data_IF_542002334126
#
_entry.id   IF_542002334126
#
_cell.length_a   1.000
_cell.length_b   1.000
_cell.length_c   1.000
_cell.angle_alpha   90.00
_cell.angle_beta   90.00
_cell.angle_gamma   90.00
#
_symmetry.space_group_name_H-M   'P 1'
#
loop_
_entity.id
_entity.type
_entity.pdbx_description
1 polymer ?
#
# COMPACT_ATOMS: atom_id res chain seq x y z
N UNK A 1 -45.77 49.18 -0.33
CA UNK A 1 -44.35 48.82 -0.23
C UNK A 1 -43.36 47.90 0.47
N UNK A 2 -43.61 47.09 0.22
CA UNK A 2 -43.63 45.43 1.16
C UNK A 2 -42.42 44.47 0.37
N UNK A 3 -41.60 44.84 -0.30
CA UNK A 3 -40.95 44.60 -1.90
C UNK A 3 -39.66 45.04 -1.25
N UNK A 4 -38.65 45.29 -0.53
CA UNK A 4 -36.95 45.27 -0.85
C UNK A 4 -36.43 45.34 0.69
N UNK A 5 -36.50 44.43 1.24
CA UNK A 5 -35.81 43.55 2.86
C UNK A 5 -35.58 42.50 2.58
N UNK A 6 -35.94 41.61 1.53
CA UNK A 6 -35.78 40.21 1.78
C UNK A 6 -34.61 39.68 0.78
N UNK A 7 -32.95 40.42 0.42
CA UNK A 7 -32.60 40.11 -0.76
C UNK A 7 -31.31 40.38 -0.38
N UNK A 8 -30.74 40.34 1.22
CA UNK A 8 -29.30 40.14 1.79
C UNK A 8 -29.46 38.85 2.76
N UNK A 9 -29.34 37.75 2.51
CA UNK A 9 -29.77 36.64 3.49
C UNK A 9 -28.82 35.12 2.26
N UNK A 10 -28.27 35.59 0.98
CA UNK A 10 -27.53 34.40 0.44
C UNK A 10 -26.61 34.97 0.31
N UNK A 11 -25.54 35.43 1.47
CA UNK A 11 -24.31 35.00 1.24
C UNK A 11 -23.70 34.46 2.17
N UNK A 12 -23.62 33.14 2.48
CA UNK A 12 -22.74 32.73 4.06
C UNK A 12 -21.11 33.01 3.43
N UNK A 13 -20.36 33.70 3.53
CA UNK A 13 -19.21 33.19 3.79
C UNK A 13 -18.72 32.46 4.40
N UNK A 14 -18.28 31.05 3.54
CA UNK A 14 -17.76 29.58 4.03
C UNK A 14 -17.37 29.83 5.72
N UNK A 15 -17.92 29.27 6.48
CA UNK A 15 -17.44 29.29 8.00
C UNK A 15 -15.68 28.95 8.55
N UNK A 16 -15.16 30.55 8.48
CA UNK A 16 -13.55 30.36 8.43
C UNK A 16 -13.79 29.64 9.94
N UNK A 17 -13.52 28.31 10.24
CA UNK A 17 -12.82 27.75 11.40
C UNK A 17 -11.80 28.41 12.03
N UNK A 18 -12.05 28.95 12.88
CA UNK A 18 -10.83 29.65 13.58
C UNK A 18 -10.78 28.78 14.85
N UNK A 19 -9.54 28.82 15.30
CA UNK A 19 -8.25 28.25 16.45
C UNK A 19 -9.24 27.93 17.70
N UNK A 20 -10.01 27.34 18.19
CA UNK A 20 -11.12 27.07 19.07
C UNK A 20 -10.13 25.69 19.58
N UNK A 21 -10.68 25.39 20.82
CA UNK A 21 -9.51 24.13 21.21
C UNK A 21 -9.98 23.02 20.98
N UNK A 22 -11.09 22.83 20.26
CA UNK A 22 -11.31 21.66 19.08
C UNK A 22 -11.03 21.38 17.95
N UNK A 23 -10.32 22.60 17.30
CA UNK A 23 -9.18 22.38 15.93
C UNK A 23 -8.05 21.80 16.54
N UNK A 24 -7.35 22.78 17.82
CA UNK A 24 -5.82 22.23 18.28
C UNK A 24 -6.00 20.77 18.88
N UNK A 25 -7.19 20.58 19.30
CA UNK A 25 -7.71 19.01 19.54
C UNK A 25 -7.33 17.95 18.65
N UNK A 26 -7.73 18.60 17.51
CA UNK A 26 -8.03 17.98 16.30
C UNK A 26 -6.99 17.67 15.26
N UNK A 27 -5.89 18.30 16.05
CA UNK A 27 -4.17 18.91 15.40
C UNK A 27 -3.77 17.93 15.51
N UNK A 28 -3.50 17.81 16.83
CA UNK A 28 -2.41 17.28 17.81
C UNK A 28 -2.81 15.82 17.99
N UNK A 29 -4.20 15.49 17.51
CA UNK A 29 -4.24 13.96 17.44
C UNK A 29 -3.64 13.38 16.43
N UNK A 30 -3.23 13.75 15.47
CA UNK A 30 -1.96 13.32 14.48
C UNK A 30 -0.59 13.35 14.48
N UNK A 31 -0.26 13.59 16.02
CA UNK A 31 1.26 13.35 16.30
C UNK A 31 0.98 12.55 17.17
N UNK A 32 2.26 11.67 17.50
CA UNK A 32 2.30 11.13 18.60
C UNK A 32 2.48 11.53 19.91
N UNK A 33 2.60 12.72 19.71
CA UNK A 33 2.85 13.86 21.00
C UNK A 33 1.86 14.63 21.38
N UNK A 34 0.66 14.23 21.45
CA UNK A 34 -0.88 14.85 21.75
C UNK A 34 -0.69 15.83 22.73
N UNK A 35 -0.01 15.67 23.88
CA UNK A 35 0.12 16.08 25.47
C UNK A 35 0.77 17.36 25.35
N UNK A 36 1.88 16.84 24.73
CA UNK A 36 3.03 18.07 24.25
C UNK A 36 2.67 19.44 22.81
N UNK A 37 2.26 18.76 22.05
CA UNK A 37 1.19 19.44 20.92
C UNK A 37 0.64 20.29 21.47
N UNK A 38 -0.43 19.96 22.44
CA UNK A 38 -1.61 20.34 22.76
C UNK A 38 -1.31 21.41 23.67
N UNK A 39 -0.58 21.12 24.62
CA UNK A 39 0.24 22.16 25.58
C UNK A 39 0.75 23.09 25.08
N UNK A 40 1.60 23.09 24.47
CA UNK A 40 2.38 23.89 23.29
C UNK A 40 1.29 24.87 22.32
N UNK A 41 0.50 24.60 21.95
CA UNK A 41 -0.15 25.26 21.28
C UNK A 41 -1.21 26.03 21.87
N UNK A 42 -1.36 25.61 23.27
CA UNK A 42 -2.50 26.36 24.10
C UNK A 42 -1.59 27.35 24.93
N UNK A 43 -0.38 27.26 25.21
CA UNK A 43 0.37 27.87 25.34
C UNK A 43 0.67 29.68 24.54
N UNK A 44 0.46 29.70 23.32
CA UNK A 44 0.70 30.51 22.06
C UNK A 44 -0.65 30.93 22.66
N UNK A 45 -0.89 32.66 22.86
CA UNK A 45 -1.98 33.35 22.82
C UNK A 45 -2.53 33.57 21.26
N UNK A 46 -1.42 33.41 20.20
CA UNK A 46 -2.09 33.39 19.07
C UNK A 46 -2.84 32.18 18.33
N UNK A 47 -2.90 30.89 18.89
CA UNK A 47 -3.04 29.43 18.65
C UNK A 47 -4.90 29.86 18.61
N UNK A 48 -5.48 30.57 19.33
CA UNK A 48 -7.07 30.89 19.41
C UNK A 48 -7.87 31.08 18.62
N UNK A 49 -6.93 32.05 17.51
CA UNK A 49 -7.32 32.66 16.09
C UNK A 49 -6.48 31.92 15.10
N UNK A 50 -5.79 31.05 15.06
CA UNK A 50 -4.99 30.67 14.39
C UNK A 50 -5.93 29.29 13.28
N UNK A 51 -5.64 29.36 12.01
CA UNK A 51 -6.00 28.49 10.73
C UNK A 51 -5.09 27.63 10.92
N UNK A 52 -5.70 25.81 10.45
CA UNK A 52 -4.28 25.03 10.14
C UNK A 52 -3.08 25.33 10.01
N UNK A 53 -2.94 26.28 9.53
CA UNK A 53 -1.85 26.91 8.52
C UNK A 53 -0.91 27.97 9.57
N UNK A 54 -1.52 28.51 10.38
CA UNK A 54 -1.26 29.32 11.48
C UNK A 54 -0.98 28.47 12.62
N UNK A 55 -1.89 27.33 13.38
CA UNK A 55 -0.78 26.57 13.80
C UNK A 55 0.29 25.45 13.52
N UNK A 56 0.26 25.82 12.47
CA UNK A 56 1.69 24.83 12.00
C UNK A 56 2.76 25.78 11.84
N UNK A 57 2.61 27.18 11.72
CA UNK A 57 3.83 27.87 11.63
C UNK A 57 3.77 28.54 13.26
N UNK A 58 3.30 28.41 13.94
CA UNK A 58 3.32 28.39 15.65
C UNK A 58 4.10 27.44 15.54
N UNK A 59 4.08 26.07 15.54
CA UNK A 59 4.60 24.78 15.80
C UNK A 59 6.15 24.96 15.53
N UNK A 60 6.16 25.15 13.87
CA UNK A 60 7.65 25.43 13.38
C UNK A 60 8.61 26.29 14.02
N UNK A 61 7.58 27.61 15.04
CA UNK A 61 8.18 28.98 15.23
C UNK A 61 9.14 28.37 16.40
N UNK A 62 7.92 27.50 17.46
CA UNK A 62 8.71 26.80 18.77
C UNK A 62 9.74 26.08 18.56
N UNK A 63 9.27 25.11 17.57
CA UNK A 63 10.64 24.07 17.07
C UNK A 63 12.28 25.38 16.62
N UNK A 64 11.45 25.86 15.94
CA UNK A 64 12.76 26.97 15.73
C UNK A 64 13.46 27.39 16.67
N UNK A 65 12.95 28.11 17.51
CA UNK A 65 13.08 28.54 18.78
C UNK A 65 14.41 27.80 19.72
N UNK A 66 13.61 26.33 19.98
CA UNK A 66 14.35 25.62 20.70
C UNK A 66 15.66 25.33 20.37
N UNK A 67 15.72 25.15 18.56
CA UNK A 67 16.79 24.73 17.97
C UNK A 67 17.65 25.37 18.11
N UNK A 68 17.43 26.76 18.07
CA UNK A 68 18.68 27.86 18.19
C UNK A 68 18.72 27.98 19.05
N UNK A 69 17.90 27.80 20.20
CA UNK A 69 18.47 27.96 21.99
C UNK A 69 19.44 26.70 22.19
N UNK A 70 19.13 25.73 21.46
CA UNK A 70 20.11 24.39 22.05
C UNK A 70 21.31 24.59 21.26
N UNK A 71 21.47 24.97 19.47
CA UNK A 71 22.72 25.70 18.77
C UNK A 71 23.55 26.46 20.23
N UNK A 72 22.65 27.63 20.38
CA UNK A 72 23.47 28.87 20.96
C UNK A 72 24.30 27.99 22.68
N UNK A 73 23.14 27.18 23.18
CA UNK A 73 24.02 26.46 24.52
C UNK A 73 24.92 25.62 23.99
N UNK A 74 24.67 24.82 23.07
CA UNK A 74 25.71 23.93 22.92
C UNK A 74 27.12 24.68 22.26
N UNK A 75 27.08 25.49 21.77
CA UNK A 75 28.10 26.79 21.29
C UNK A 75 28.81 27.12 22.36
N UNK A 76 27.86 27.46 23.51
CA UNK A 76 28.52 27.97 24.85
C UNK A 76 29.15 27.19 25.22
N UNK A 77 28.80 26.16 25.65
CA UNK A 77 29.61 24.60 26.66
C UNK A 77 30.88 24.76 25.98
N UNK A 78 30.76 24.82 23.91
CA UNK A 78 31.82 24.79 23.15
C UNK A 78 33.24 25.66 24.48
N UNK A 79 32.81 27.27 24.58
CA UNK A 79 33.89 27.95 24.96
C UNK A 79 33.84 27.29 26.73
N UNK A 80 33.36 27.10 27.57
CA UNK A 80 33.54 26.49 28.80
C UNK A 80 34.35 25.17 28.76
N UNK A 81 34.55 24.51 27.84
CA UNK A 81 34.92 23.36 28.09
C UNK A 81 36.31 22.99 28.45
N UNK A 82 37.38 24.13 28.94
CA UNK A 82 38.04 24.26 29.43
C UNK A 82 38.98 22.91 29.21
N UNK A 83 39.64 21.96 30.13
CA UNK A 83 40.73 20.79 29.94
C UNK A 83 39.97 19.85 29.20
N UNK A 84 38.77 19.39 28.83
CA UNK A 84 38.01 18.69 28.16
C UNK A 84 38.74 18.02 26.85
N UNK A 85 38.95 16.67 27.01
CA UNK A 85 39.36 16.08 25.81
C UNK A 85 38.43 16.51 24.46
N UNK A 86 39.65 16.71 23.47
CA UNK A 86 39.77 17.57 21.82
C UNK A 86 38.41 17.05 21.57
N UNK A 87 38.10 15.58 21.81
CA UNK A 87 36.80 14.48 21.34
C UNK A 87 35.46 15.19 21.78
N UNK A 88 35.65 15.50 22.57
CA UNK A 88 34.28 16.07 23.12
C UNK A 88 33.99 17.48 22.90
N UNK A 89 35.12 17.98 22.88
CA UNK A 89 34.61 20.13 22.18
C UNK A 89 34.80 19.67 20.89
N UNK A 90 35.15 18.55 20.12
CA UNK A 90 34.21 18.39 18.35
C UNK A 90 33.24 18.07 18.17
N UNK A 91 32.79 17.37 19.19
CA UNK A 91 31.53 16.63 19.03
C UNK A 91 30.53 17.42 19.45
N UNK A 92 31.00 18.32 20.04
CA UNK A 92 29.91 19.36 20.77
C UNK A 92 29.47 20.35 20.04
N UNK A 93 30.51 21.10 19.12
CA UNK A 93 30.59 21.76 18.28
C UNK A 93 29.78 21.06 17.44
N UNK A 94 30.03 19.86 16.64
CA UNK A 94 29.78 19.67 15.49
C UNK A 94 27.82 19.31 15.86
N UNK A 95 27.66 18.93 16.92
CA UNK A 95 25.85 18.92 17.07
C UNK A 95 25.40 20.48 17.22
N UNK A 96 26.13 21.28 18.14
CA UNK A 96 25.37 22.64 17.65
C UNK A 96 25.47 23.14 15.76
N UNK A 97 26.22 22.67 15.18
CA UNK A 97 26.09 23.24 13.59
C UNK A 97 24.85 22.23 13.66
N UNK A 98 24.57 21.38 13.37
CA UNK A 98 23.67 20.03 12.99
C UNK A 98 22.44 21.37 13.66
N UNK A 99 21.79 21.58 15.05
CA UNK A 99 21.02 22.49 15.52
C UNK A 99 20.94 23.67 14.84
N UNK A 100 21.77 24.41 14.24
CA UNK A 100 21.92 25.42 13.66
C UNK A 100 21.14 24.97 12.05
N UNK A 101 22.00 23.90 11.48
CA UNK A 101 21.16 23.72 10.17
C UNK A 101 19.57 22.99 10.32
N UNK A 102 19.21 22.46 11.48
CA UNK A 102 17.88 22.32 11.59
C UNK A 102 17.18 23.54 12.00
N UNK A 103 17.38 24.78 12.42
CA UNK A 103 17.07 26.02 12.53
C UNK A 103 16.90 26.79 11.01
N UNK A 104 17.92 26.47 10.24
CA UNK A 104 18.06 26.85 9.22
C UNK A 104 16.55 26.26 8.13
N UNK A 105 16.62 24.82 8.75
CA UNK A 105 15.59 24.65 7.72
C UNK A 105 14.07 24.63 8.13
N UNK A 106 13.84 24.41 9.78
CA UNK A 106 12.69 25.15 10.13
C UNK A 106 12.12 26.70 9.49
N UNK A 107 13.55 28.01 9.46
CA UNK A 107 13.12 28.73 8.68
C UNK A 107 12.76 28.82 6.92
N UNK A 108 13.27 27.63 6.64
CA UNK A 108 12.83 27.28 5.01
C UNK A 108 11.20 26.37 5.00
N UNK A 109 10.79 26.22 6.18
CA UNK A 109 9.60 25.25 6.39
C UNK A 109 8.50 26.25 6.41
N UNK A 110 9.03 27.71 7.59
CA UNK A 110 8.01 28.46 7.31
C UNK A 110 7.81 29.32 6.12
N UNK A 111 8.72 29.35 5.87
CA UNK A 111 8.62 30.38 4.26
C UNK A 111 7.82 29.47 3.56
N UNK A 112 8.18 28.10 3.56
CA UNK A 112 7.21 27.31 2.24
C UNK A 112 5.50 27.72 2.69
N UNK A 113 5.61 27.12 4.64
CA UNK A 113 4.04 27.69 4.97
C UNK A 113 3.52 28.30 4.60
N UNK A 114 4.31 29.91 4.46
CA UNK A 114 3.68 30.99 4.17
C UNK A 114 3.35 31.44 2.48
N UNK A 115 3.89 30.79 1.76
CA UNK A 115 3.74 30.08 0.46
C UNK A 115 2.52 30.03 -0.29
N UNK A 116 2.33 28.25 0.92
CA UNK A 116 1.22 27.21 0.92
C UNK A 116 2.26 26.22 -0.01
N UNK A 117 3.37 26.00 -0.38
CA UNK A 117 4.48 25.17 -0.36
C UNK A 117 4.65 24.13 0.14
N UNK A 118 3.39 23.16 0.78
CA UNK A 118 3.50 22.20 1.55
C UNK A 118 3.96 20.96 1.72
N UNK A 119 4.57 20.53 0.60
CA UNK A 119 5.51 19.43 0.43
C UNK A 119 7.01 19.93 0.37
N UNK A 120 7.04 21.09 0.09
CA UNK A 120 8.36 21.75 0.13
C UNK A 120 8.83 21.80 2.15
N UNK A 121 7.42 22.52 2.49
CA UNK A 121 7.81 22.72 4.14
C UNK A 121 7.88 21.06 5.30
N UNK A 122 7.05 20.26 3.97
CA UNK A 122 6.96 18.89 4.72
C UNK A 122 8.28 18.44 4.72
N UNK A 123 9.30 18.40 3.28
CA UNK A 123 10.29 18.34 3.52
C UNK A 123 11.52 18.45 4.04
N UNK A 124 11.39 19.77 4.38
CA UNK A 124 12.37 20.79 5.46
C UNK A 124 11.89 20.26 7.02
N UNK A 125 11.00 20.20 7.18
CA UNK A 125 10.45 19.61 8.52
C UNK A 125 10.90 18.28 8.87
N UNK A 126 10.76 17.37 8.07
CA UNK A 126 11.32 16.45 8.41
C UNK A 126 12.90 16.12 7.84
N UNK A 127 13.53 16.94 7.12
CA UNK A 127 15.31 17.33 7.39
C UNK A 127 15.46 18.15 8.91
N UNK A 128 14.88 19.04 9.48
CA UNK A 128 15.10 19.41 10.68
C UNK A 128 14.95 18.39 12.15
N UNK A 129 13.97 17.92 11.20
CA UNK A 129 13.77 15.84 12.33
C UNK A 129 14.90 14.92 12.57
N UNK A 130 16.24 15.50 11.60
CA UNK A 130 17.28 14.03 11.49
C UNK A 130 18.12 15.17 12.31
N UNK A 131 18.48 15.92 11.72
CA UNK A 131 20.00 16.72 12.56
C UNK A 131 19.85 16.57 14.06
N UNK A 132 18.88 16.64 15.13
CA UNK A 132 19.13 15.77 16.31
C UNK A 132 19.10 14.18 16.54
N UNK A 133 19.14 13.70 15.36
CA UNK A 133 19.34 12.04 15.95
C UNK A 133 21.12 11.97 15.13
N UNK A 134 21.28 12.93 14.53
CA UNK A 134 22.72 12.78 14.17
C UNK A 134 23.76 13.19 15.15
N UNK A 135 23.17 14.42 15.96
CA UNK A 135 24.82 14.41 16.97
C UNK A 135 23.82 13.54 18.24
N UNK A 136 23.24 12.50 18.22
CA UNK A 136 22.69 11.64 19.51
C UNK A 136 23.59 10.48 18.61
N UNK A 137 23.86 9.85 17.35
CA UNK A 137 24.80 8.98 16.90
C UNK A 137 26.23 9.31 17.11
N UNK A 138 27.16 10.64 17.10
CA UNK A 138 28.08 11.32 17.72
C UNK A 138 27.98 10.81 18.85
N UNK A 139 27.75 10.91 19.70
CA UNK A 139 27.77 10.82 21.36
C UNK A 139 28.17 8.83 21.47
N UNK A 140 27.15 8.20 20.80
CA UNK A 140 27.37 6.81 20.78
C UNK A 140 28.11 6.21 20.36
N UNK A 141 29.11 6.89 19.27
CA UNK A 141 30.25 6.44 18.52
C UNK A 141 31.06 7.09 19.17
N UNK A 142 31.50 7.92 20.39
CA UNK A 142 32.80 8.11 20.69
C UNK A 142 32.69 7.21 22.20
N UNK A 143 33.72 6.28 22.16
CA UNK A 143 33.58 5.60 23.66
C UNK A 143 33.92 6.35 24.72
N UNK A 144 33.27 6.37 25.73
CA UNK A 144 33.87 7.76 27.02
C UNK A 144 32.53 8.76 27.00
N UNK A 145 31.75 9.10 25.98
CA UNK A 145 31.18 10.27 25.64
C UNK A 145 29.85 10.11 26.34
N UNK A 146 29.32 10.47 27.76
CA UNK A 146 28.23 10.34 28.34
C UNK A 146 27.35 12.06 27.90
N UNK A 147 26.11 11.38 26.98
CA UNK A 147 24.60 11.96 26.70
C UNK A 147 24.70 12.91 27.78
N UNK A 148 24.58 14.40 27.26
CA UNK A 148 24.68 15.58 28.20
C UNK A 148 22.71 15.80 28.81
N UNK A 149 22.10 15.16 30.17
CA UNK A 149 20.89 15.30 30.42
C UNK A 149 20.19 16.64 29.87
N UNK A 150 20.91 17.88 30.07
CA UNK A 150 20.20 19.10 29.51
C UNK A 150 20.12 18.89 28.10
N UNK A 151 20.75 18.46 27.37
CA UNK A 151 20.85 17.94 25.73
C UNK A 151 19.49 17.19 25.91
N UNK A 152 19.15 16.19 26.23
CA UNK A 152 18.27 15.37 26.25
C UNK A 152 16.51 16.07 26.40
N UNK A 153 16.97 16.76 27.63
CA UNK A 153 15.69 17.54 27.84
C UNK A 153 15.13 18.57 26.91
N UNK A 154 16.30 18.82 26.06
CA UNK A 154 15.63 20.09 24.92
C UNK A 154 14.96 19.43 23.99
N UNK A 155 16.03 18.65 23.39
CA UNK A 155 15.63 17.34 22.25
C UNK A 155 13.74 16.83 22.87
N UNK A 156 13.75 16.62 23.87
CA UNK A 156 12.24 15.92 24.09
C UNK A 156 11.31 17.07 23.99
N UNK A 157 11.50 17.94 24.31
CA UNK A 157 10.86 19.47 23.89
C UNK A 157 10.69 19.87 22.42
N UNK A 158 12.06 19.10 21.50
CA UNK A 158 11.76 19.88 20.14
C UNK A 158 11.09 18.48 19.22
N UNK A 159 10.94 17.32 19.43
CA UNK A 159 10.59 15.89 18.77
C UNK A 159 9.10 16.17 18.68
N UNK A 160 7.86 17.27 19.04
CA UNK A 160 6.54 17.00 18.65
C UNK A 160 6.72 18.44 17.60
N UNK A 161 7.51 19.33 17.43
CA UNK A 161 7.78 20.42 16.16
C UNK A 161 8.14 20.04 15.24
N UNK A 162 8.72 19.16 14.86
CA UNK A 162 9.46 18.38 14.16
C UNK A 162 9.26 17.62 13.15
N UNK A 163 7.73 17.31 13.61
CA UNK A 163 6.57 16.34 13.31
C UNK A 163 5.90 16.48 11.56
N UNK A 164 6.15 15.75 10.33
CA UNK A 164 5.84 16.28 9.16
C UNK A 164 4.26 16.72 9.31
N UNK A 165 3.37 15.27 10.15
CA UNK A 165 2.20 14.64 10.43
C UNK A 165 0.83 15.84 11.03
N UNK A 166 1.51 17.05 11.23
CA UNK A 166 1.03 18.01 11.92
C UNK A 166 0.28 19.66 10.91
N UNK A 167 0.94 19.39 9.85
CA UNK A 167 0.95 20.43 8.89
C UNK A 167 0.30 20.05 7.59
N UNK A 168 -0.27 19.95 7.08
CA UNK A 168 -0.94 19.85 6.04
C UNK A 168 -2.68 19.82 5.50
N UNK A 169 -2.70 20.89 5.31
CA UNK A 169 -4.50 20.89 4.85
C UNK A 169 -4.27 20.65 3.35
N UNK A 170 -4.61 19.75 3.12
CA UNK A 170 -4.50 18.80 1.87
C UNK A 170 -4.08 17.89 1.35
N UNK A 171 -5.24 16.32 2.03
CA UNK A 171 -4.78 15.23 1.48
C UNK A 171 -3.56 14.22 1.74
N UNK A 172 -2.82 14.73 2.61
CA UNK A 172 -1.75 13.57 3.39
C UNK A 172 -2.36 12.20 3.89
N UNK A 173 -3.53 12.61 4.30
CA UNK A 173 -4.53 11.54 5.12
C UNK A 173 -4.59 10.31 3.66
N UNK A 174 -5.39 11.34 2.68
CA UNK A 174 -5.75 10.27 1.24
C UNK A 174 -4.61 9.72 1.08
N UNK A 175 -3.49 10.31 0.34
CA UNK A 175 -2.44 9.34 0.38
C UNK A 175 -1.93 8.50 1.23
N UNK A 176 -2.09 8.96 2.00
CA UNK A 176 -1.96 7.77 3.36
C UNK A 176 -2.88 6.86 3.48
N UNK A 177 -3.75 6.85 2.98
CA UNK A 177 -5.32 6.16 3.10
C UNK A 177 -5.03 5.03 1.95
N UNK A 178 -4.67 6.23 0.67
CA UNK A 178 -4.67 5.36 -0.14
C UNK A 178 -3.58 4.67 -0.25
N UNK A 179 -2.04 4.84 0.13
CA UNK A 179 -1.13 3.79 0.26
C UNK A 179 -1.67 2.51 1.24
N UNK A 180 -1.75 3.21 2.25
CA UNK A 180 -2.18 1.85 3.29
C UNK A 180 -2.90 0.76 3.26
N UNK A 181 -3.52 0.96 1.92
CA UNK A 181 -4.07 -0.18 1.04
C UNK A 181 -3.50 -0.89 0.42
N UNK A 182 -1.96 -0.21 0.02
CA UNK A 182 -0.77 -1.02 -0.45
C UNK A 182 0.02 -1.85 0.42
N UNK A 183 0.29 -2.83 -0.61
CA UNK A 183 1.83 -3.52 0.43
C UNK A 183 2.90 -2.99 0.07
N UNK A 184 2.87 -2.19 -0.14
CA UNK A 184 4.95 -0.86 -0.89
C UNK A 184 3.88 0.74 0.17
N UNK A 185 3.55 0.20 1.07
CA UNK A 185 3.30 1.88 1.45
C UNK A 185 4.18 2.62 1.28
N UNK A 186 5.55 2.62 1.87
CA UNK A 186 6.72 3.32 1.53
C UNK A 186 7.07 4.00 0.67
N UNK A 187 7.12 2.77 -0.61
CA UNK A 187 7.13 3.38 -2.08
C UNK A 187 5.93 4.20 -2.56
N UNK A 188 4.50 4.13 -2.41
CA UNK A 188 3.26 4.59 -2.71
C UNK A 188 3.14 6.19 -2.39
N UNK A 189 3.90 6.13 -1.13
CA UNK A 189 3.80 7.61 -0.29
C UNK A 189 4.92 8.29 -0.68
N UNK A 190 5.92 7.99 -1.06
CA UNK A 190 7.03 8.47 -1.03
C UNK A 190 6.80 9.24 -2.43
N UNK A 191 6.60 8.07 -3.84
CA UNK A 191 6.19 8.41 -4.53
C UNK A 191 5.01 9.11 -4.94
N UNK A 192 3.96 9.28 -4.50
CA UNK A 192 3.16 10.38 -4.63
C UNK A 192 2.83 11.71 -3.81
N UNK A 193 4.01 11.78 -2.51
CA UNK A 193 4.60 13.01 -2.03
C UNK A 193 5.69 13.66 -3.29
N UNK A 194 5.99 12.80 -3.84
CA UNK A 194 7.14 13.69 -4.64
C UNK A 194 6.43 14.30 -6.26
N UNK A 195 5.23 13.42 -6.35
CA UNK A 195 4.62 13.94 -7.75
C UNK A 195 3.64 15.74 -7.14
N UNK A 196 4.02 16.75 -7.43
CA UNK A 196 3.59 17.85 -7.50
C UNK A 196 1.84 18.16 -7.39
N UNK A 197 1.19 16.88 -8.54
CA UNK A 197 -0.27 16.98 -8.98
C UNK A 197 -1.25 16.42 -7.74
N UNK A 198 -0.06 15.83 -6.86
CA UNK A 198 -0.91 14.98 -6.09
C UNK A 198 -1.39 15.84 -4.68
N UNK A 199 -1.27 16.55 -4.85
CA UNK A 199 -1.83 17.35 -3.27
C UNK A 199 -3.24 17.95 -3.07
N UNK A 200 -4.05 18.24 -4.76
CA UNK A 200 -5.23 18.77 -5.21
C UNK A 200 -5.99 17.17 -5.95
N UNK A 201 -4.93 16.43 -5.82
CA UNK A 201 -5.84 14.87 -6.99
C UNK A 201 -6.74 14.37 -6.10
N UNK A 202 -8.16 13.82 -6.46
CA UNK A 202 -8.39 12.72 -5.96
C UNK A 202 -8.37 11.44 -5.89
N UNK A 203 -8.74 10.41 -5.73
CA UNK A 203 -8.40 8.75 -5.54
C UNK A 203 -7.92 8.46 -6.86
N UNK A 204 -8.88 8.98 -8.13
CA UNK A 204 -8.97 8.52 -9.34
C UNK A 204 -7.16 9.22 -9.86
N UNK A 205 -7.26 10.43 -9.57
CA UNK A 205 -6.25 11.32 -10.10
C UNK A 205 -5.28 11.13 -9.23
N UNK A 206 -4.94 10.50 -8.33
CA UNK A 206 -3.66 9.44 -7.56
C UNK A 206 -3.09 8.44 -7.82
N UNK A 207 -4.27 7.31 -8.69
CA UNK A 207 -4.27 6.44 -9.03
C UNK A 207 -3.84 6.67 -10.54
N UNK A 208 -4.22 8.04 -11.37
CA UNK A 208 -3.37 8.01 -12.66
C UNK A 208 -2.24 8.23 -12.38
N UNK A 209 -2.04 9.18 -11.34
CA UNK A 209 -0.30 9.82 -10.85
C UNK A 209 0.80 8.53 -10.82
N UNK A 210 -0.05 7.41 -10.30
CA UNK A 210 0.56 5.89 -9.60
C UNK A 210 0.64 5.11 -11.38
N UNK A 211 -0.24 5.22 -12.03
CA UNK A 211 -0.14 4.33 -13.42
C UNK A 211 0.93 5.26 -14.28
N UNK A 212 0.75 6.76 -14.74
CA UNK A 212 2.19 7.67 -14.96
C UNK A 212 3.07 7.17 -14.70
N UNK A 213 3.64 7.12 -13.21
CA UNK A 213 4.73 6.70 -12.90
C UNK A 213 5.48 5.08 -13.20
N UNK A 214 4.62 4.47 -12.81
CA UNK A 214 4.80 2.76 -13.15
C UNK A 214 4.71 2.79 -14.98
N UNK A 215 4.52 3.52 -15.84
CA UNK A 215 4.80 3.50 -17.23
C UNK A 215 6.02 4.54 -17.06
N UNK A 216 6.28 5.40 -17.11
CA UNK A 216 7.83 6.03 -17.11
C UNK A 216 8.95 4.88 -17.46
N UNK A 217 8.82 4.24 -15.78
CA UNK A 217 9.64 3.18 -15.10
C UNK A 217 9.65 2.08 -16.07
N UNK A 218 8.32 1.49 -16.43
CA UNK A 218 8.30 0.45 -17.89
C UNK A 218 9.10 0.63 -18.88
N UNK A 219 8.86 2.12 -19.28
CA UNK A 219 9.25 2.39 -20.94
C UNK A 219 11.19 2.80 -21.03
N UNK A 220 11.44 3.31 -19.57
CA UNK A 220 12.74 3.39 -19.21
C UNK A 220 13.46 2.53 -19.54
N UNK A 221 12.68 1.10 -18.85
CA UNK A 221 13.56 -0.56 -18.50
C UNK A 221 13.51 -0.80 -19.71
N UNK A 222 12.49 -0.89 -20.59
CA UNK A 222 11.89 -1.24 -21.99
C UNK A 222 13.75 -0.35 -22.77
N UNK A 223 13.45 0.34 -23.14
CA UNK A 223 14.81 1.38 -23.67
C UNK A 223 16.39 0.74 -23.27
N UNK A 224 16.59 0.79 -22.11
CA UNK A 224 17.74 0.06 -21.43
C UNK A 224 17.93 -1.61 -21.66
N UNK A 225 16.50 -2.42 -21.87
CA UNK A 225 16.58 -3.42 -22.45
C UNK A 225 17.33 -3.69 -24.05
N UNK A 226 16.83 -2.87 -24.71
CA UNK A 226 16.84 -2.59 -26.46
C UNK A 226 18.19 -1.69 -26.46
N UNK A 227 18.98 -0.99 -25.43
CA UNK A 227 19.93 -0.59 -25.82
C UNK A 227 21.30 -1.62 -25.26
N UNK A 228 21.17 -2.64 -24.60
CA UNK A 228 21.84 -3.66 -24.29
C UNK A 228 21.91 -4.66 -25.10
N UNK A 229 21.14 -5.00 -25.79
CA UNK A 229 21.10 -5.88 -26.80
C UNK A 229 22.07 -5.18 -28.05
N UNK A 230 22.50 -3.81 -28.07
CA UNK A 230 23.02 -3.27 -29.25
C UNK A 230 24.41 -3.45 -28.54
N UNK A 231 24.52 -3.47 -27.14
CA UNK A 231 25.99 -3.52 -26.48
C UNK A 231 26.77 -4.79 -26.48
N UNK A 232 25.95 -5.89 -26.40
CA UNK A 232 25.85 -7.30 -25.77
C UNK A 232 26.50 -7.99 -27.43
N UNK A 233 28.13 -7.16 -27.43
CA UNK A 233 29.34 -7.80 -28.47
C UNK A 233 29.02 -9.60 -28.80
N UNK A 234 29.72 -10.13 -27.86
CA UNK A 234 30.26 -11.44 -27.72
C UNK A 234 29.57 -12.38 -26.83
N UNK A 235 28.23 -11.63 -26.47
CA UNK A 235 27.47 -13.16 -25.85
C UNK A 235 26.59 -13.77 -26.46
N UNK A 236 26.44 -14.86 -25.99
CA UNK A 236 25.77 -16.02 -27.12
C UNK A 236 24.07 -15.57 -27.11
N UNK A 237 23.65 -15.85 -28.51
CA UNK A 237 22.53 -15.87 -29.22
C UNK A 237 21.05 -16.06 -28.34
N UNK A 238 21.91 -17.19 -27.13
CA UNK A 238 20.44 -16.88 -26.58
C UNK A 238 20.05 -15.81 -25.22
N UNK A 239 21.28 -15.33 -24.80
CA UNK A 239 21.23 -14.34 -24.15
C UNK A 239 20.52 -12.71 -24.51
N UNK A 240 21.24 -12.42 -25.82
CA UNK A 240 20.61 -11.58 -27.19
C UNK A 240 19.06 -11.81 -27.11
N UNK A 241 18.52 -13.12 -27.13
CA UNK A 241 17.49 -13.38 -27.53
C UNK A 241 16.67 -13.06 -26.07
N UNK A 242 16.73 -13.35 -24.71
CA UNK A 242 16.20 -13.40 -23.73
C UNK A 242 16.18 -12.01 -23.09
N UNK A 243 17.21 -11.07 -23.24
CA UNK A 243 17.06 -9.72 -23.27
C UNK A 243 16.18 -8.86 -23.93
N UNK A 244 16.14 -9.43 -24.88
CA UNK A 244 15.16 -8.79 -26.84
C UNK A 244 13.48 -9.18 -25.94
N UNK A 245 13.36 -10.67 -25.72
CA UNK A 245 12.17 -11.30 -25.25
C UNK A 245 11.63 -10.03 -23.71
N UNK A 246 12.66 -9.44 -23.13
CA UNK A 246 12.28 -8.92 -21.96
C UNK A 246 11.86 -7.60 -22.21
N UNK A 247 12.84 -6.55 -23.01
CA UNK A 247 12.42 -5.20 -23.44
C UNK A 247 11.05 -5.62 -24.23
N UNK A 248 10.78 -6.31 -25.01
CA UNK A 248 9.13 -6.48 -25.48
C UNK A 248 8.39 -6.56 -24.39
N UNK A 249 8.79 -7.53 -23.13
CA UNK A 249 7.61 -7.69 -22.43
C UNK A 249 7.27 -5.90 -21.74
N UNK A 250 8.48 -5.67 -21.36
CA UNK A 250 8.84 -3.76 -21.02
C UNK A 250 7.35 -3.44 -21.50
N UNK A 251 7.56 -3.54 -22.93
CA UNK A 251 6.80 -2.35 -23.85
C UNK A 251 5.22 -3.36 -23.40
N UNK A 252 4.91 -4.00 -23.74
CA UNK A 252 3.82 -4.81 -23.01
C UNK A 252 3.09 -3.77 -21.74
N UNK A 253 4.11 -3.68 -20.98
CA UNK A 253 3.34 -3.30 -19.64
C UNK A 253 3.31 -1.76 -19.63
N UNK A 254 3.92 -1.15 -20.74
CA UNK A 254 3.83 0.03 -21.25
C UNK A 254 2.19 0.34 -21.98
N UNK A 255 1.75 -0.72 -22.62
CA UNK A 255 0.95 -0.58 -23.29
C UNK A 255 -0.51 -0.93 -22.56
N UNK A 256 0.03 -1.82 -21.55
CA UNK A 256 -1.20 -1.95 -20.85
C UNK A 256 -1.34 -1.10 -19.59
N UNK A 257 -0.31 -0.33 -19.06
CA UNK A 257 -0.64 0.80 -18.29
C UNK A 257 -1.04 2.29 -18.60
N UNK A 258 -0.87 2.22 -19.93
CA UNK A 258 -1.54 3.45 -20.80
C UNK A 258 -2.88 2.79 -21.45
N UNK A 259 -3.26 1.70 -21.62
CA UNK A 259 -5.00 1.27 -22.04
C UNK A 259 -5.30 1.49 -19.74
N UNK A 260 -4.90 1.41 -19.13
CA UNK A 260 -5.63 1.26 -17.67
C UNK A 260 -5.86 2.74 -17.53
N UNK A 261 -4.51 4.08 -17.85
CA UNK A 261 -4.79 5.22 -17.75
C UNK A 261 -6.66 5.91 -18.29
N UNK A 262 -6.11 5.07 -19.66
CA UNK A 262 -8.16 5.44 -20.75
C UNK A 262 -8.67 5.33 -19.87
N UNK A 263 -8.98 3.70 -19.25
CA UNK A 263 -9.92 3.33 -18.85
C UNK A 263 -10.39 4.19 -17.50
N UNK A 264 -9.36 4.85 -16.55
CA UNK A 264 -9.64 5.24 -15.52
C UNK A 264 -9.89 6.66 -16.07
N UNK A 265 -9.67 7.40 -16.60
CA UNK A 265 -9.98 8.80 -17.54
C UNK A 265 -11.38 8.34 -17.55
N UNK A 266 -11.71 7.46 -18.13
CA UNK A 266 -13.33 6.89 -18.66
C UNK A 266 -14.33 6.31 -17.35
N UNK A 267 -13.48 6.68 -16.51
CA UNK A 267 -14.26 5.79 -15.09
C UNK A 267 -14.59 4.51 -15.04
N UNK A 268 -13.68 3.04 -16.11
CA UNK A 268 -14.27 2.05 -16.61
C UNK A 268 -13.16 1.07 -15.59
N UNK A 269 -12.86 1.24 -14.14
CA UNK A 269 -12.41 0.60 -13.38
C UNK A 269 -12.29 -0.97 -13.28
N UNK A 270 -12.88 -1.75 -13.68
CA UNK A 270 -12.74 -3.06 -13.90
C UNK A 270 -12.00 -3.47 -14.89
N UNK A 271 -11.75 -2.31 -15.96
CA UNK A 271 -11.36 -2.80 -17.50
C UNK A 271 -9.66 -2.50 -16.68
N UNK A 272 -9.48 -0.70 -16.08
CA UNK A 272 -8.36 -0.59 -15.66
C UNK A 272 -7.52 -1.16 -14.44
N UNK A 273 -8.35 -2.41 -13.71
CA UNK A 273 -8.02 -3.27 -12.82
C UNK A 273 -7.71 -4.22 -13.73
N UNK A 274 -8.13 -4.72 -14.74
CA UNK A 274 -7.32 -5.70 -15.49
C UNK A 274 -5.91 -5.52 -16.29
N UNK A 275 -5.90 -4.53 -16.60
CA UNK A 275 -4.70 -3.56 -17.38
C UNK A 275 -3.91 -3.68 -16.53
N UNK A 276 -3.93 -3.18 -15.03
CA UNK A 276 -2.93 -3.27 -14.28
C UNK A 276 -2.65 -4.54 -13.61
N UNK A 277 -3.73 -5.33 -13.60
CA UNK A 277 -2.95 -7.29 -13.76
C UNK A 277 -2.36 -7.76 -14.69
N UNK A 278 -2.51 -7.05 -16.14
CA UNK A 278 -1.92 -7.38 -17.38
C UNK A 278 -0.60 -7.05 -16.99
N UNK A 279 -0.14 -5.76 -16.55
CA UNK A 279 1.30 -4.75 -16.46
C UNK A 279 2.29 -5.79 -15.64
N UNK A 280 1.56 -6.11 -14.09
CA UNK A 280 2.31 -6.70 -13.16
C UNK A 280 2.51 -8.26 -13.95
N UNK A 281 2.39 -9.21 -14.96
CA UNK A 281 2.84 -10.14 -15.23
C UNK A 281 3.98 -10.10 -15.87
N UNK A 282 4.04 -8.88 -16.98
CA UNK A 282 4.72 -8.79 -17.98
C UNK A 282 6.24 -9.28 -17.13
N UNK A 283 6.97 -7.98 -16.02
CA UNK A 283 8.01 -8.26 -15.59
C UNK A 283 8.30 -9.53 -15.18
N UNK A 284 7.49 -10.55 -14.35
CA UNK A 284 7.57 -11.62 -13.96
C UNK A 284 7.68 -12.88 -15.08
N UNK A 285 7.53 -13.00 -15.98
CA UNK A 285 7.81 -13.50 -17.34
C UNK A 285 9.08 -13.02 -17.83
N UNK A 286 9.80 -12.17 -17.34
CA UNK A 286 11.32 -11.63 -17.80
C UNK A 286 11.91 -12.26 -16.92
N UNK A 287 11.61 -11.92 -15.36
CA UNK A 287 12.21 -12.87 -14.56
C UNK A 287 12.55 -13.92 -14.88
N UNK A 288 11.38 -14.96 -15.10
CA UNK A 288 11.25 -16.55 -15.17
C UNK A 288 12.46 -17.05 -16.35
N UNK A 289 12.44 -16.12 -17.41
CA UNK A 289 13.08 -16.30 -18.57
C UNK A 289 14.65 -16.13 -17.80
N UNK A 290 15.07 -15.49 -17.08
CA UNK A 290 16.42 -15.59 -16.74
C UNK A 290 16.66 -16.68 -15.77
N UNK A 291 16.05 -17.03 -14.87
CA UNK A 291 15.71 -18.29 -14.03
C UNK A 291 15.77 -19.46 -14.98
N UNK A 292 15.31 -19.70 -15.92
CA UNK A 292 15.54 -20.99 -16.34
C UNK A 292 16.63 -20.94 -17.49
N UNK A 293 17.45 -20.15 -17.62
CA UNK A 293 18.89 -20.40 -18.49
C UNK A 293 19.81 -20.27 -17.24
N UNK A 294 20.55 -21.82 -17.77
CA UNK A 294 21.97 -21.80 -16.80
C UNK A 294 22.86 -20.70 -17.33
N UNK A 295 23.26 -20.06 -16.67
CA UNK A 295 24.58 -19.39 -16.58
C UNK A 295 24.39 -18.00 -16.78
N UNK A 296 23.05 -17.48 -16.43
CA UNK A 296 23.02 -16.10 -17.06
C UNK A 296 22.48 -15.71 -15.48
N UNK A 297 22.98 -14.46 -14.85
CA UNK A 297 22.66 -13.84 -14.01
C UNK A 297 21.83 -12.62 -14.30
N UNK A 298 20.85 -12.21 -13.52
CA UNK A 298 19.83 -11.14 -13.38
C UNK A 298 20.54 -10.23 -12.94
N UNK A 299 20.49 -8.92 -14.26
CA UNK A 299 21.04 -8.12 -13.44
C UNK A 299 20.94 -7.25 -12.46
N UNK A 300 21.80 -6.76 -11.53
CA UNK A 300 21.45 -5.78 -10.54
C UNK A 300 20.82 -4.45 -10.88
N UNK A 301 21.18 -4.23 -12.21
CA UNK A 301 20.47 -2.57 -12.53
C UNK A 301 18.82 -2.97 -12.51
N UNK A 302 18.59 -4.11 -13.00
CA UNK A 302 17.04 -4.63 -13.43
C UNK A 302 16.10 -4.39 -12.62
N UNK A 303 17.01 -5.51 -11.48
CA UNK A 303 16.65 -5.90 -10.06
C UNK A 303 16.06 -4.61 -9.45
N UNK A 304 16.65 -3.66 -9.30
CA UNK A 304 16.71 -2.25 -9.11
C UNK A 304 14.82 -1.52 -9.53
N UNK A 305 15.17 -1.15 -10.92
CA UNK A 305 14.37 -1.27 -11.65
C UNK A 305 12.83 -1.57 -11.40
N UNK A 306 12.98 -2.93 -11.48
CA UNK A 306 11.39 -4.04 -11.28
C UNK A 306 10.66 -3.98 -9.89
N UNK A 307 11.82 -3.66 -8.90
CA UNK A 307 11.26 -3.11 -7.30
C UNK A 307 10.94 -1.47 -6.94
N UNK A 308 11.27 -1.23 -8.14
CA UNK A 308 10.74 0.36 -8.43
C UNK A 308 9.56 0.25 -9.25
N UNK A 309 8.62 -1.12 -9.75
CA UNK A 309 7.69 -1.07 -10.64
C UNK A 309 6.81 -1.87 -10.09
N UNK A 310 6.71 -2.98 -9.14
CA UNK A 310 6.20 -3.78 -8.64
C UNK A 310 4.74 -2.83 -7.76
N UNK A 311 4.86 -1.91 -6.73
CA UNK A 311 4.35 -1.30 -6.12
C UNK A 311 3.05 -0.44 -7.13
N UNK A 312 3.17 -0.13 -8.04
CA UNK A 312 2.72 0.39 -9.05
C UNK A 312 1.95 -0.43 -10.07
N UNK A 313 1.47 -1.46 -9.86
CA UNK A 313 0.94 -2.55 -10.54
C UNK A 313 0.16 -3.65 -9.74
N UNK A 314 -0.37 -2.50 -8.36
CA UNK A 314 -1.09 -3.27 -7.43
C UNK A 314 -2.60 -2.44 -7.50
N UNK A 315 -3.94 -3.98 -7.73
CA UNK A 315 -5.46 -3.40 -8.07
C UNK A 315 -5.62 -2.82 -6.42
N UNK A 316 -5.14 -3.11 -5.84
CA UNK A 316 -5.53 -2.80 -4.07
C UNK A 316 -5.91 -0.92 -3.51
N UNK A 317 -4.94 -0.08 -4.51
CA UNK A 317 -5.41 1.36 -4.69
C UNK A 317 -6.68 2.37 -4.63
N UNK A 318 -8.15 1.35 -5.25
CA UNK A 318 -9.18 1.69 -5.32
C UNK A 318 -10.65 1.65 -4.51
N UNK A 319 -9.96 1.10 -3.43
CA UNK A 319 -10.90 0.37 -2.48
C UNK A 319 -11.48 1.51 -1.11
N UNK A 320 -12.61 2.61 -1.59
CA UNK A 320 -13.19 3.09 -0.49
C UNK A 320 -14.73 2.87 -0.23
N UNK A 321 -14.65 1.64 0.49
CA UNK A 321 -16.27 1.61 1.00
C UNK A 321 -16.09 0.34 2.00
N UNK A 322 -17.21 0.19 3.23
CA UNK A 322 -17.13 -0.81 4.23
C UNK A 322 -16.34 -2.08 4.94
N UNK A 323 -15.36 -1.59 5.27
CA UNK A 323 -14.27 -2.72 6.07
C UNK A 323 -15.00 -2.99 7.53
N UNK A 324 -15.94 -1.69 8.20
CA UNK A 324 -16.86 -2.40 8.50
C UNK A 324 -18.31 -3.27 8.64
N UNK A 325 -18.61 -3.52 7.73
CA UNK A 325 -19.09 -4.84 6.76
C UNK A 325 -18.37 -5.78 6.63
N UNK A 326 -17.40 -5.70 6.14
CA UNK A 326 -16.86 -7.26 5.89
C UNK A 326 -16.53 -7.72 7.13
N UNK A 327 -16.35 -6.67 8.09
CA UNK A 327 -15.48 -7.67 9.24
C UNK A 327 -17.11 -7.83 10.39
N UNK A 328 -18.20 -7.03 10.26
CA UNK A 328 -19.30 -7.70 10.55
C UNK A 328 -20.18 -8.90 10.20
N UNK A 329 -19.74 -9.39 8.75
CA UNK A 329 -20.17 -9.99 8.12
C UNK A 329 -19.10 -11.99 8.17
N UNK A 330 -17.66 -11.21 8.51
CA UNK A 330 -16.67 -12.21 8.53
C UNK A 330 -16.87 -12.76 9.72
N UNK A 331 -17.47 -11.92 10.85
CA UNK A 331 -17.11 -12.47 12.34
C UNK A 331 -18.50 -13.70 12.78
N UNK A 332 -19.39 -14.02 11.37
CA UNK A 332 -20.19 -14.92 11.50
C UNK A 332 -20.54 -16.32 11.01
N UNK A 333 -19.00 -16.70 10.51
CA UNK A 333 -17.80 -17.63 9.41
C UNK A 333 -16.81 -18.07 10.41
N UNK A 334 -16.63 -19.31 10.65
CA UNK A 334 -16.06 -19.95 11.19
C UNK A 334 -14.33 -19.86 10.60
N UNK A 335 -14.04 -19.38 9.31
CA UNK A 335 -12.85 -18.85 9.23
C UNK A 335 -12.87 -17.24 8.78
N UNK A 336 -12.80 -16.60 9.92
CA UNK A 336 -12.65 -15.24 9.83
C UNK A 336 -11.64 -14.68 9.06
N UNK A 337 -10.67 -15.17 9.46
CA UNK A 337 -9.10 -13.99 8.47
C UNK A 337 -9.51 -14.60 7.15
N UNK A 338 -9.36 -15.79 7.02
CA UNK A 338 -9.50 -16.10 4.96
C UNK A 338 -11.30 -15.24 4.70
N UNK A 339 -12.22 -15.09 5.30
CA UNK A 339 -13.48 -14.09 4.68
C UNK A 339 -12.86 -12.56 4.93
N UNK A 340 -12.11 -12.34 5.84
CA UNK A 340 -11.69 -10.94 6.02
C UNK A 340 -10.77 -10.42 5.27
N UNK A 341 -9.62 -11.79 4.79
CA UNK A 341 -8.56 -11.10 3.46
C UNK A 341 -9.17 -11.05 2.22
N UNK A 342 -9.87 -12.36 2.20
CA UNK A 342 -10.34 -12.74 0.68
C UNK A 342 -11.66 -11.32 0.51
N UNK A 343 -12.21 -11.20 0.87
CA UNK A 343 -13.14 -10.27 0.42
C UNK A 343 -12.54 -8.50 0.83
N UNK A 344 -11.51 -8.35 1.45
CA UNK A 344 -10.95 -6.89 1.75
C UNK A 344 -9.83 -6.95 0.67
N UNK A 345 -9.50 -7.98 -0.11
CA UNK A 345 -8.65 -8.25 -1.63
C UNK A 345 -10.02 -7.64 -2.54
N UNK A 346 -10.97 -7.91 -2.81
CA UNK A 346 -11.91 -7.77 -3.83
C UNK A 346 -12.31 -6.38 -3.76
N UNK A 347 -11.98 -5.87 -4.79
CA UNK A 347 -12.53 -4.19 -5.12
C UNK A 347 -14.04 -4.04 -5.20
N UNK A 348 -14.57 -4.86 -5.60
CA UNK A 348 -16.14 -4.92 -5.45
C UNK A 348 -16.64 -4.96 -4.07
N UNK A 349 -15.75 -5.01 -3.20
CA UNK A 349 -16.71 -5.11 -1.75
C UNK A 349 -16.51 -3.89 -1.24
N UNK A 350 -16.02 -2.89 -1.77
CA UNK A 350 -16.31 -1.67 -1.10
C UNK A 350 -17.75 -1.50 -1.16
N UNK A 351 -18.53 -1.64 -1.92
CA UNK A 351 -20.18 -1.23 -2.40
C UNK A 351 -20.88 -2.21 -2.52
N UNK A 352 -20.66 -3.55 -2.10
CA UNK A 352 -21.47 -4.73 -1.79
C UNK A 352 -22.35 -4.44 -0.81
N UNK A 353 -23.20 -4.91 -0.51
CA UNK A 353 -24.16 -5.53 0.28
C UNK A 353 -24.33 -6.59 0.78
N UNK A 354 -24.25 -7.17 1.83
CA UNK A 354 -24.18 -8.79 2.01
C UNK A 354 -24.07 -9.94 1.47
N UNK A 355 -25.16 -9.65 0.65
CA UNK A 355 -25.35 -10.65 -0.72
C UNK A 355 -24.21 -10.24 -2.02
N UNK A 356 -23.63 -9.19 -2.06
CA UNK A 356 -22.84 -8.98 -2.82
C UNK A 356 -21.87 -9.32 -2.13
N UNK A 357 -21.45 -9.07 -1.12
CA UNK A 357 -20.17 -10.28 0.01
C UNK A 357 -20.08 -12.04 -0.81
N UNK A 358 -21.61 -12.46 -0.25
CA UNK A 358 -21.89 -14.00 -0.55
C UNK A 358 -21.23 -14.39 -2.35
N UNK A 359 -21.52 -13.21 -2.70
CA UNK A 359 -20.99 -13.70 -4.35
C UNK A 359 -20.00 -13.31 -4.71
N UNK A 360 -19.14 -12.54 -3.67
CA UNK A 360 -18.15 -12.65 -4.02
C UNK A 360 -16.87 -13.84 -3.59
N UNK A 361 -17.29 -14.26 -2.55
CA UNK A 361 -16.67 -15.23 -2.10
C UNK A 361 -17.23 -16.77 -2.37
N UNK A 362 -18.47 -16.53 -3.45
CA UNK A 362 -18.75 -17.67 -4.34
C UNK A 362 -17.74 -17.82 -5.61
N UNK A 363 -17.48 -16.07 -5.80
CA UNK A 363 -16.61 -15.87 -7.15
C UNK A 363 -15.11 -16.47 -6.74
N UNK A 364 -14.46 -16.45 -5.59
CA UNK A 364 -13.67 -16.73 -5.42
C UNK A 364 -13.21 -18.25 -5.23
N UNK A 365 -14.47 -19.17 -4.84
CA UNK A 365 -14.69 -20.58 -4.83
C UNK A 365 -15.09 -20.98 -6.17
N UNK A 366 -15.27 -20.38 -7.26
CA UNK A 366 -15.64 -20.30 -8.55
C UNK A 366 -13.65 -20.73 -8.99
N UNK A 367 -13.40 -19.55 -8.64
CA UNK A 367 -11.71 -19.50 -8.98
C UNK A 367 -10.81 -20.66 -8.91
N UNK A 368 -11.07 -20.90 -7.37
CA UNK A 368 -10.36 -22.07 -6.78
C UNK A 368 -10.66 -23.04 -7.35
N UNK A 369 -11.75 -23.59 -7.31
CA UNK A 369 -12.41 -25.06 -8.15
C UNK A 369 -11.82 -25.11 -9.88
N UNK A 370 -12.19 -24.19 -10.07
CA UNK A 370 -11.68 -24.06 -11.92
C UNK A 370 -9.95 -24.01 -11.80
N UNK A 371 -8.98 -23.53 -11.37
CA UNK A 371 -7.81 -23.57 -10.96
C UNK A 371 -7.13 -24.86 -10.65
N UNK A 372 -7.92 -25.32 -9.95
CA UNK A 372 -7.90 -26.86 -9.06
C UNK A 372 -7.74 -28.12 -10.40
N UNK A 373 -9.46 -27.42 -11.02
CA UNK A 373 -9.61 -28.50 -12.40
C UNK A 373 -8.58 -28.65 -13.65
N UNK A 374 -8.09 -27.03 -13.70
CA UNK A 374 -7.29 -26.98 -14.83
C UNK A 374 -5.54 -27.45 -14.20
N UNK A 375 -5.40 -27.26 -13.55
CA UNK A 375 -3.91 -27.96 -12.73
C UNK A 375 -4.44 -29.40 -12.74
N UNK A 376 -5.28 -30.26 -12.59
CA UNK A 376 -5.21 -31.96 -12.77
C UNK A 376 -5.43 -31.99 -14.04
N UNK A 377 -5.82 -31.51 -14.89
CA UNK A 377 -5.88 -31.50 -16.49
C UNK A 377 -4.39 -31.42 -16.95
N UNK A 378 -3.73 -30.56 -16.81
CA UNK A 378 -2.37 -30.76 -17.39
C UNK A 378 -1.64 -31.25 -16.87
N UNK A 379 -1.56 -32.06 -15.18
CA UNK A 379 -1.03 -33.17 -14.91
C UNK A 379 -1.05 -34.23 -15.35
N UNK A 380 -2.40 -34.74 -16.47
CA UNK A 380 -3.00 -35.60 -17.22
C UNK A 380 -1.86 -35.94 -18.49
N UNK A 381 -1.34 -34.54 -18.83
CA UNK A 381 -0.74 -34.46 -20.00
C UNK A 381 0.72 -34.75 -19.84
N UNK A 382 1.00 -34.51 -18.75
CA UNK A 382 2.56 -34.20 -17.84
C UNK A 382 2.86 -36.11 -17.54
N UNK A 383 1.71 -36.98 -17.44
CA UNK A 383 1.78 -37.70 -16.72
C UNK A 383 2.23 -39.19 -17.48
N UNK A 384 3.14 -38.36 -18.84
CA UNK A 384 3.51 -39.43 -19.59
C UNK A 384 2.80 -41.04 -19.60
N UNK A 385 3.63 -42.19 -19.68
CA UNK A 385 3.33 -43.79 -19.39
C UNK A 385 2.92 -44.20 -18.13
N UNK A 386 3.05 -43.11 -16.72
CA UNK A 386 2.33 -43.49 -15.54
C UNK A 386 0.96 -44.42 -15.23
N UNK A 387 0.76 -45.15 -14.99
CA UNK A 387 -0.08 -45.80 -14.80
C UNK A 387 -1.62 -45.76 -15.25
N UNK A 388 -2.12 -46.72 -15.97
CA UNK A 388 -3.73 -45.92 -16.55
C UNK A 388 -4.52 -45.63 -15.33
N UNK A 389 -4.26 -46.45 -14.33
CA UNK A 389 -5.16 -45.74 -12.99
C UNK A 389 -4.80 -44.59 -12.43
N UNK A 390 -3.90 -43.99 -12.42
CA UNK A 390 -3.40 -42.50 -11.65
C UNK A 390 -4.06 -41.68 -13.11
N UNK A 391 -3.67 -41.64 -13.98
CA UNK A 391 -4.65 -40.88 -15.37
C UNK A 391 -6.04 -40.90 -14.98
N UNK A 392 -6.53 -42.11 -15.16
CA UNK A 392 -8.07 -42.42 -14.47
C UNK A 392 -8.16 -41.18 -13.40
N UNK A 393 -7.61 -41.53 -12.41
CA UNK A 393 -8.21 -40.68 -10.96
C UNK A 393 -8.27 -39.30 -10.83
N UNK A 394 -7.11 -38.65 -11.70
CA UNK A 394 -6.73 -37.52 -11.61
C UNK A 394 -7.62 -36.77 -12.73
N UNK A 395 -7.91 -37.34 -14.19
CA UNK A 395 -9.03 -36.71 -14.58
C UNK A 395 -10.32 -37.03 -14.26
N UNK A 396 -10.99 -37.90 -13.07
CA UNK A 396 -12.36 -38.25 -13.03
C UNK A 396 -12.41 -37.03 -11.83
N UNK A 397 -10.94 -36.66 -10.74
CA UNK A 397 -10.96 -35.62 -10.10
C UNK A 397 -10.99 -33.93 -10.88
N UNK A 398 -10.58 -33.41 -12.30
CA UNK A 398 -10.58 -32.58 -12.78
C UNK A 398 -11.96 -32.61 -13.42
N UNK A 399 -12.73 -33.54 -13.83
CA UNK A 399 -14.54 -33.46 -13.91
C UNK A 399 -15.24 -33.03 -12.34
N UNK A 400 -14.59 -34.06 -11.69
CA UNK A 400 -15.44 -33.12 -10.04
C UNK A 400 -15.23 -32.02 -9.54
N UNK A 401 -13.73 -31.01 -9.65
CA UNK A 401 -13.65 -29.87 -9.84
C UNK A 401 -14.30 -29.20 -10.38
N UNK A 402 -14.55 -29.40 -12.20
CA UNK A 402 -15.66 -29.07 -13.02
C UNK A 402 -17.40 -28.94 -12.23
N UNK A 403 -17.34 -30.00 -12.02
CA UNK A 403 -18.92 -29.89 -10.81
C UNK A 403 -18.82 -28.65 -9.80
N UNK A 404 -17.82 -28.84 -9.19
CA UNK A 404 -18.26 -27.55 -8.19
C UNK A 404 -17.92 -26.59 -8.55
N UNK A 405 -17.42 -26.04 -9.78
CA UNK A 405 -17.66 -24.93 -10.21
C UNK A 405 -19.23 -24.72 -10.89
N UNK A 406 -20.16 -25.66 -11.56
CA UNK A 406 -20.78 -25.46 -12.01
C UNK A 406 -21.72 -25.35 -10.99
N UNK A 407 -21.74 -26.16 -9.91
CA UNK A 407 -22.72 -26.15 -8.14
C UNK A 407 -22.39 -24.78 -7.89
N UNK A 408 -21.08 -23.79 -7.57
CA UNK A 408 -20.99 -22.45 -7.45
C UNK A 408 -21.51 -21.45 -8.28
N UNK A 409 -22.00 -21.84 -9.91
CA UNK A 409 -22.19 -21.15 -11.06
C UNK A 409 -23.44 -20.51 -10.13
N UNK A 410 -24.47 -21.68 -9.96
CA UNK A 410 -25.84 -21.99 -10.02
C UNK A 410 -26.24 -21.19 -8.68
N UNK A 411 -25.48 -21.76 -7.87
CA UNK A 411 -25.21 -21.14 -6.24
C UNK A 411 -25.46 -18.97 -6.93
N UNK A 412 -25.00 -18.83 -7.26
CA UNK A 412 -24.42 -17.10 -8.17
C UNK A 412 -26.20 -16.52 -8.30
N UNK A 413 -26.28 -18.22 -9.02
CA UNK A 413 -27.80 -17.71 -9.83
C UNK A 413 -29.07 -17.46 -8.95
N UNK A 414 -28.50 -18.44 -7.50
CA UNK A 414 -30.00 -18.34 -6.95
C UNK A 414 -29.79 -17.62 -5.63
N UNK A 415 -28.51 -16.53 -5.25
CA UNK A 415 -28.32 -15.95 -5.02
C UNK A 415 -28.99 -14.19 -5.56
N UNK A 416 -28.67 -14.09 -6.78
CA UNK A 416 -29.26 -13.64 -7.76
C UNK A 416 -30.95 -13.47 -7.60
N UNK A 417 -31.37 -14.28 -7.10
CA UNK A 417 -32.69 -14.34 -7.25
C UNK A 417 -33.45 -14.66 -5.63
N UNK A 418 -32.61 -14.57 -5.00
CA UNK A 418 -32.76 -14.44 -3.53
C UNK A 418 -33.25 -15.82 -2.69
N UNK A 419 -33.16 -16.98 -3.98
CA UNK A 419 -33.34 -18.40 -3.46
C UNK A 419 -31.85 -18.56 -2.40
N UNK A 420 -32.20 -18.04 -1.19
CA UNK A 420 -31.12 -18.65 -0.24
C UNK A 420 -30.71 -19.89 0.53
N UNK A 421 -31.76 -20.60 0.71
CA UNK A 421 -31.85 -22.21 0.91
C UNK A 421 -31.50 -22.96 -0.68
N UNK A 422 -31.40 -22.74 -1.52
CA UNK A 422 -30.76 -23.09 -3.21
C UNK A 422 -28.92 -23.38 -3.33
N UNK A 423 -29.25 -21.58 -2.69
CA UNK A 423 -27.80 -21.20 -2.50
C UNK A 423 -26.78 -21.95 -1.61
N UNK A 424 -27.24 -22.13 -0.53
CA UNK A 424 -26.47 -22.83 0.56
C UNK A 424 -26.71 -24.35 -0.24
N UNK A 425 -27.76 -25.14 -0.36
CA UNK A 425 -27.49 -26.51 -1.17
C UNK A 425 -26.12 -26.72 -2.20
N UNK A 426 -26.18 -25.47 -2.80
CA UNK A 426 -25.21 -25.39 -3.95
C UNK A 426 -23.76 -25.12 -3.70
N UNK A 427 -23.43 -24.61 -2.57
CA UNK A 427 -22.45 -24.32 -1.87
C UNK A 427 -22.02 -25.69 -1.16
N UNK A 428 -23.12 -26.41 -0.60
CA UNK A 428 -22.80 -27.84 -0.14
C UNK A 428 -22.65 -29.01 -0.98
N UNK A 429 -22.25 -28.71 -1.75
CA UNK A 429 -22.55 -29.54 -2.93
C UNK A 429 -20.72 -29.50 -3.99
N UNK A 430 -20.57 -28.01 -3.72
CA UNK A 430 -19.26 -27.63 -4.33
C UNK A 430 -18.27 -28.25 -3.36
N UNK A 431 -18.52 -28.05 -2.08
CA UNK A 431 -17.38 -28.71 -1.18
C UNK A 431 -17.02 -29.83 -0.83
N UNK A 432 -18.38 -30.44 -1.39
CA UNK A 432 -18.62 -32.36 -1.21
C UNK A 432 -18.04 -32.98 -2.65
N UNK A 433 -18.10 -32.42 -3.36
CA UNK A 433 -17.83 -32.95 -4.93
C UNK A 433 -15.89 -33.51 -4.45
N UNK A 434 -14.48 -32.35 -4.31
CA UNK A 434 -13.76 -32.87 -3.73
C UNK A 434 -13.32 -34.19 -2.85
N UNK A 435 -14.11 -34.56 -2.51
CA UNK A 435 -14.27 -35.83 -1.46
C UNK A 435 -14.38 -37.21 -2.38
N UNK A 436 -14.79 -36.71 -3.64
CA UNK A 436 -14.97 -38.63 -4.90
C UNK A 436 -13.11 -38.16 -4.87
N UNK A 437 -12.78 -37.65 -5.19
CA UNK A 437 -10.81 -37.40 -5.27
C UNK A 437 -10.10 -38.64 -4.11
N UNK A 438 -10.38 -37.98 -2.54
CA UNK A 438 -10.12 -39.09 -2.13
C UNK A 438 -10.73 -40.49 -1.86
N UNK A 439 -11.60 -40.68 -2.10
CA UNK A 439 -12.42 -41.74 -2.11
C UNK A 439 -12.12 -42.84 -3.29
N UNK A 440 -11.44 -42.08 -4.77
CA UNK A 440 -10.78 -42.93 -5.38
C UNK A 440 -9.22 -43.12 -5.73
N UNK A 441 -8.00 -42.36 -4.82
CA UNK A 441 -6.89 -42.73 -4.39
C UNK A 441 -7.02 -43.61 -3.15
N UNK A 442 -8.21 -43.49 -2.14
CA UNK A 442 -8.21 -44.72 -1.55
C UNK A 442 -8.82 -46.23 -2.30
N UNK A 443 -9.32 -46.12 -2.47
CA UNK A 443 -9.64 -47.20 -3.53
C UNK A 443 -8.31 -48.38 -4.53
N UNK A 444 -7.72 -47.38 -5.28
CA UNK A 444 -6.62 -47.53 -6.44
C UNK A 444 -5.52 -47.87 -5.18
N UNK A 445 -5.18 -49.57 -5.02
CA UNK A 445 -3.91 -49.72 -4.30
C UNK A 445 -2.76 -49.19 -4.67
N UNK A 446 -1.93 -48.41 -4.02
CA UNK A 446 -0.24 -47.75 -4.54
C UNK A 446 -0.96 -46.79 -5.13
N UNK A 447 -2.06 -46.20 -4.69
CA UNK A 447 -1.81 -44.53 -4.78
C UNK A 447 -1.78 -43.82 -3.81
N UNK A 448 -0.99 -42.86 -3.82
CA UNK A 448 -1.04 -41.21 -2.04
C UNK A 448 -1.15 -40.35 -3.05
N UNK A 449 -2.24 -39.69 -2.41
CA UNK A 449 -3.36 -38.47 -2.45
C UNK A 449 -2.06 -37.77 -2.43
N UNK A 450 -2.00 -36.68 -3.55
CA UNK A 450 -0.97 -35.28 -3.27
C UNK A 450 -1.44 -34.35 -2.86
N UNK A 451 -0.22 -34.14 -1.75
CA UNK A 451 0.21 -32.78 -1.29
C UNK A 451 -0.54 -31.80 -1.44
N UNK A 452 -0.39 -31.41 -2.94
CA UNK A 452 -1.14 -30.50 -3.54
C UNK A 452 -2.29 -30.00 -3.67
N UNK A 453 -2.96 -31.58 -4.13
CA UNK A 453 -4.18 -31.82 -4.45
C UNK A 453 -4.92 -31.52 -2.82
N UNK A 454 -4.56 -32.05 -2.04
CA UNK A 454 -5.04 -31.70 -0.53
C UNK A 454 -5.02 -30.15 -0.24
N UNK A 455 -3.90 -29.45 -0.57
CA UNK A 455 -3.78 -27.94 0.20
C UNK A 455 -5.32 -27.27 -1.08
N UNK A 456 -5.60 -28.04 -2.07
CA UNK A 456 -6.32 -26.92 -2.81
C UNK A 456 -7.46 -27.68 -2.50
N UNK A 457 -8.00 -29.00 -1.81
CA UNK A 457 -9.32 -29.06 -1.21
C UNK A 457 -9.63 -28.64 0.16
N UNK A 458 -8.56 -28.83 0.81
CA UNK A 458 -9.00 -27.69 2.11
C UNK A 458 -8.72 -26.47 1.79
N UNK A 459 -8.48 -25.71 0.90
CA UNK A 459 -8.48 -24.26 0.59
C UNK A 459 -9.98 -24.02 -0.05
N UNK A 460 -10.73 -24.88 -0.73
CA UNK A 460 -11.89 -24.77 -1.40
C UNK A 460 -13.27 -24.97 -0.50
N UNK A 461 -12.56 -26.47 0.49
CA UNK A 461 -13.80 -26.82 1.66
C UNK A 461 -13.99 -25.09 2.81
N UNK A 462 -12.48 -24.95 2.97
CA UNK A 462 -12.69 -23.55 4.04
C UNK A 462 -13.59 -22.15 3.06
N UNK A 463 -13.43 -22.10 1.75
CA UNK A 463 -14.45 -21.14 1.27
C UNK A 463 -15.40 -21.64 0.95
N UNK A 464 -15.69 -22.25 0.90
CA UNK A 464 -17.07 -23.06 0.18
C UNK A 464 -18.10 -22.60 2.06
N UNK A 465 -16.95 -22.98 3.12
CA UNK A 465 -18.10 -22.89 4.73
C UNK A 465 -18.02 -21.30 5.01
N UNK A 466 -16.88 -20.59 4.50
CA UNK A 466 -17.32 -18.95 4.38
C UNK A 466 -18.65 -18.47 4.00
N UNK A 467 -18.32 -19.25 2.23
CA UNK A 467 -19.85 -18.48 1.36
C UNK A 467 -20.97 -18.75 2.38
N UNK A 468 -20.93 -20.15 2.68
CA UNK A 468 -22.27 -21.01 3.04
C UNK A 468 -23.00 -20.19 4.43
N UNK A 469 -21.22 -19.85 5.83
CA UNK A 469 -21.71 -18.82 6.85
C UNK A 469 -22.34 -17.73 6.42
N UNK A 470 -21.76 -16.72 5.25
CA UNK A 470 -22.37 -15.40 4.81
C UNK A 470 -24.22 -15.91 4.25
N UNK A 471 -24.11 -16.32 3.79
CA UNK A 471 -25.38 -16.89 3.11
C UNK A 471 -26.58 -17.18 4.15
N UNK A 472 -26.08 -17.77 4.94
CA UNK A 472 -26.87 -18.17 6.37
C UNK A 472 -27.52 -17.40 6.95
N UNK A 473 -26.99 -15.71 6.96
CA UNK A 473 -26.89 -14.77 7.84
C UNK A 473 -27.97 -14.11 6.72
N UNK A 474 -27.43 -14.12 5.55
CA UNK A 474 -29.23 -13.34 4.14
C UNK A 474 -30.48 -13.96 4.96
N UNK A 475 -30.32 -15.01 5.06
CA UNK A 475 -31.66 -16.09 5.62
C UNK A 475 -32.81 -15.49 7.00
N UNK A 476 -32.14 -14.41 7.62
CA UNK A 476 -32.57 -14.15 8.56
C UNK A 476 -33.07 -12.96 8.75
#
# INVERSE_FOLDING_TARGET
MFFFLLLLAHLQPEALVKGDVTLIRKTCKNTNYFDLCFSSLRSDPSSSDADPKGLAMIMVGIGMANATSTSLYLSSQTQLLGTANDSTKRVVKECAEKYSYATNALQACAQDLANGAYDYASMHIAAASDYPNVCHNMFKRYQGLVYPPELARREDGLKPHLQPEALVKGDVTLIRKTCKNTNYFDLCFSSLRSDPSSSDADPKGLAMIMVGIGMANATSTSLYLSSQTQLLGTANDSTKRVVKECAEKYSYATNALQACAQDLANGAYDYASMHIAAASDYPNVCHNMFKRYQGLVYPPELARREDGLKPHLQPEALVKGDVTLIRKTCKNTNYFDLCFSSLRSDPSSSDADPKGLAMIMVGIGMANATSTSLYLSSQTQLLGTANDSTKRVVKECAEKYSYATNALQACAQDLANGAYDYASMHIAAASDYPNVCHNMFKRYQGLVYPPELARREDGLKRICDVALGIVQNLDC
#
